data_IF_544699329803
#
_entry.id   IF_544699329803
#
_cell.length_a   1.000
_cell.length_b   1.000
_cell.length_c   1.000
_cell.angle_alpha   90.00
_cell.angle_beta   90.00
_cell.angle_gamma   90.00
#
_symmetry.space_group_name_H-M   'P 1'
#
loop_
_entity.id
_entity.type
_entity.pdbx_description
1 polymer ?
#
# COMPACT_ATOMS: atom_id res chain seq x y z
N UNK A 1 -19.97 -19.14 0.02
CA UNK A 1 -20.29 -19.34 -0.83
C UNK A 1 -18.90 -18.60 -1.75
N UNK A 2 -18.78 -19.43 -2.80
CA UNK A 2 -17.69 -18.66 -3.72
C UNK A 2 -17.82 -17.94 -4.26
N UNK A 3 -16.80 -17.16 -4.42
CA UNK A 3 -16.47 -15.30 -5.07
C UNK A 3 -15.90 -16.06 -6.14
N UNK A 4 -16.61 -15.66 -7.03
CA UNK A 4 -15.98 -15.94 -8.47
C UNK A 4 -15.43 -14.53 -8.75
N UNK A 5 -13.83 -14.94 -8.93
CA UNK A 5 -13.18 -13.86 -9.66
C UNK A 5 -13.40 -13.34 -11.06
N UNK A 6 -14.17 -12.23 -11.35
CA UNK A 6 -14.11 -11.47 -12.54
C UNK A 6 -13.03 -11.75 -12.98
N UNK A 7 -13.10 -12.30 -14.51
CA UNK A 7 -11.78 -12.70 -15.35
C UNK A 7 -11.20 -11.11 -15.85
N UNK A 8 -10.07 -11.29 -15.62
CA UNK A 8 -8.95 -10.09 -16.05
C UNK A 8 -9.08 -9.89 -17.50
N UNK A 9 -9.37 -8.58 -17.61
CA UNK A 9 -9.69 -7.97 -18.90
C UNK A 9 -8.57 -7.89 -20.06
N UNK A 10 -8.81 -7.28 -21.73
CA UNK A 10 -7.89 -7.53 -21.92
C UNK A 10 -6.64 -6.35 -21.58
N UNK A 11 -7.69 -5.13 -21.11
CA UNK A 11 -6.53 -4.34 -20.43
C UNK A 11 -5.56 -4.41 -19.91
N UNK A 12 -6.34 -5.23 -18.79
CA UNK A 12 -5.86 -5.29 -17.43
C UNK A 12 -3.80 -6.54 -17.95
N UNK A 13 -4.23 -7.35 -18.87
CA UNK A 13 -3.17 -8.19 -19.23
C UNK A 13 -2.43 -7.57 -20.02
N UNK A 14 -2.43 -6.40 -20.56
CA UNK A 14 -1.77 -5.31 -21.43
C UNK A 14 -0.85 -4.51 -20.67
N UNK A 15 -1.63 -4.10 -19.66
CA UNK A 15 -1.26 -3.15 -18.62
C UNK A 15 0.06 -3.87 -17.70
N UNK A 16 -0.80 -5.07 -17.05
CA UNK A 16 0.30 -5.62 -16.57
C UNK A 16 1.92 -6.05 -17.27
N UNK A 17 1.56 -6.72 -18.44
CA UNK A 17 2.81 -6.34 -19.33
C UNK A 17 3.70 -5.38 -19.99
N UNK A 18 2.75 -4.34 -19.68
CA UNK A 18 3.24 -2.96 -20.21
C UNK A 18 4.51 -2.61 -18.69
N UNK A 19 3.85 -2.14 -17.59
CA UNK A 19 3.96 -1.86 -16.14
C UNK A 19 5.32 -3.38 -15.84
N UNK A 20 5.39 -4.04 -16.21
CA UNK A 20 5.96 -5.62 -16.21
C UNK A 20 7.59 -4.81 -16.70
N UNK A 21 7.80 -4.07 -17.58
CA UNK A 21 8.83 -3.71 -18.95
C UNK A 21 9.65 -2.67 -17.70
N UNK A 22 11.12 -2.86 -16.95
CA UNK A 22 11.40 -1.59 -16.35
C UNK A 22 11.69 0.18 -16.83
N UNK A 23 11.90 0.46 -18.45
CA UNK A 23 11.43 1.61 -18.38
C UNK A 23 10.16 2.22 -18.84
N UNK A 24 9.38 1.26 -19.07
CA UNK A 24 8.19 1.21 -19.70
C UNK A 24 7.69 2.13 -17.88
N UNK A 25 7.76 1.37 -16.58
CA UNK A 25 7.13 1.45 -15.50
C UNK A 25 8.11 2.85 -14.33
N UNK A 26 9.59 3.29 -15.38
CA UNK A 26 10.41 4.45 -15.07
C UNK A 26 9.32 5.43 -15.48
N UNK A 27 9.35 5.33 -16.67
CA UNK A 27 8.56 6.34 -17.51
C UNK A 27 7.07 6.47 -16.67
N UNK A 28 6.66 5.96 -16.21
CA UNK A 28 5.31 6.08 -16.01
C UNK A 28 5.16 7.28 -14.57
N UNK A 29 6.23 6.32 -13.88
CA UNK A 29 6.46 6.60 -12.41
C UNK A 29 6.69 8.20 -12.54
N UNK A 30 8.24 8.38 -13.02
CA UNK A 30 8.40 9.60 -13.51
C UNK A 30 6.94 11.27 -13.76
N UNK A 31 6.30 10.38 -14.71
CA UNK A 31 5.19 11.25 -15.43
C UNK A 31 4.07 11.48 -14.43
N UNK A 32 3.84 10.43 -13.26
CA UNK A 32 2.38 10.37 -12.68
C UNK A 32 2.74 10.55 -10.95
N UNK A 33 4.23 10.45 -10.64
CA UNK A 33 4.56 10.57 -9.44
C UNK A 33 4.44 11.75 -8.78
N UNK A 34 3.76 12.50 -8.13
CA UNK A 34 4.10 13.77 -7.32
C UNK A 34 5.17 14.07 -6.99
N UNK A 35 5.98 14.93 -7.80
CA UNK A 35 6.80 15.91 -7.81
C UNK A 35 8.09 16.26 -5.94
N UNK A 36 6.95 16.08 -5.32
CA UNK A 36 7.31 16.10 -3.53
C UNK A 36 8.10 14.18 -3.25
N UNK A 37 6.93 13.39 -3.84
CA UNK A 37 7.78 11.89 -3.55
C UNK A 37 8.83 11.32 -4.93
N UNK A 38 8.28 11.89 -6.00
CA UNK A 38 9.72 11.66 -6.82
C UNK A 38 11.01 12.16 -6.81
N UNK A 39 11.07 13.20 -5.68
CA UNK A 39 12.32 13.74 -5.21
C UNK A 39 13.11 13.23 -4.27
N UNK A 40 12.81 11.91 -3.72
CA UNK A 40 12.99 10.88 -3.00
C UNK A 40 13.19 9.91 -3.64
N UNK A 41 13.19 9.89 -4.95
CA UNK A 41 13.16 8.35 -5.56
C UNK A 41 14.56 8.41 -6.49
N UNK A 42 15.35 7.66 -6.31
CA UNK A 42 15.88 7.23 -7.25
C UNK A 42 15.44 6.04 -8.49
N UNK A 43 15.43 6.85 -9.14
CA UNK A 43 14.63 5.78 -10.39
C UNK A 43 15.40 5.08 -11.30
N UNK A 44 16.81 5.19 -11.19
CA UNK A 44 17.63 4.20 -11.84
C UNK A 44 18.25 3.00 -11.10
N UNK A 45 17.85 3.06 -9.55
CA UNK A 45 17.48 1.88 -8.73
C UNK A 45 16.05 1.18 -8.72
N UNK A 46 15.69 0.98 -9.90
CA UNK A 46 14.03 0.87 -10.19
C UNK A 46 14.52 -0.73 -10.45
N UNK A 47 13.53 -1.73 -9.27
CA UNK A 47 13.75 -3.01 -9.78
C UNK A 47 12.04 -3.72 -9.13
N UNK A 48 11.75 -4.68 -9.92
CA UNK A 48 10.42 -5.40 -9.78
C UNK A 48 10.68 -6.65 -8.92
N UNK A 49 9.83 -6.41 -8.08
CA UNK A 49 10.06 -7.25 -7.47
C UNK A 49 8.92 -8.24 -7.40
N UNK A 50 9.06 -9.61 -7.08
CA UNK A 50 8.40 -10.73 -6.89
C UNK A 50 6.95 -11.04 -5.99
N UNK A 51 5.80 -10.87 -7.08
CA UNK A 51 4.30 -10.66 -6.81
C UNK A 51 3.86 -11.77 -5.84
N UNK A 52 4.84 -13.14 -5.36
CA UNK A 52 4.24 -14.28 -4.89
C UNK A 52 3.39 -14.36 -3.53
N UNK A 53 3.35 -12.91 -2.87
CA UNK A 53 3.31 -12.84 -1.59
C UNK A 53 1.90 -12.24 -1.09
N UNK A 54 0.91 -11.76 -1.92
CA UNK A 54 -0.35 -11.64 -1.52
C UNK A 54 -1.16 -13.05 -1.20
N UNK A 55 -1.72 -12.47 0.30
CA UNK A 55 -1.97 -14.02 1.36
C UNK A 55 -3.17 -14.95 0.44
N UNK A 56 -3.78 -15.95 0.72
CA UNK A 56 -4.10 -16.85 -0.13
C UNK A 56 -5.42 -15.80 -0.01
N UNK A 57 -6.22 -15.27 0.57
CA UNK A 57 -6.89 -14.52 0.66
C UNK A 57 -7.17 -13.06 -0.22
N UNK A 58 -5.84 -12.78 -0.30
CA UNK A 58 -6.06 -11.22 -1.24
C UNK A 58 -5.29 -11.60 -2.56
N UNK A 59 -4.95 -12.91 -2.74
CA UNK A 59 -4.65 -13.51 -4.64
C UNK A 59 -5.98 -13.16 -5.57
N UNK A 60 -7.42 -13.33 -4.76
CA UNK A 60 -8.24 -12.69 -5.58
C UNK A 60 -8.24 -11.31 -6.00
N UNK A 61 -7.05 -10.40 -5.62
CA UNK A 61 -7.42 -9.03 -5.27
C UNK A 61 -6.10 -8.58 -6.25
N UNK A 62 -5.71 -9.20 -7.29
CA UNK A 62 -4.51 -8.54 -8.00
C UNK A 62 -3.99 -7.29 -7.46
N UNK A 63 -2.49 -7.22 -6.67
CA UNK A 63 -1.77 -6.06 -6.81
C UNK A 63 -0.95 -6.64 -8.06
N UNK A 64 -0.86 -5.47 -9.09
CA UNK A 64 0.01 -6.17 -10.31
C UNK A 64 1.02 -5.84 -10.57
N UNK A 65 1.46 -4.73 -9.54
CA UNK A 65 3.48 -4.82 -9.97
C UNK A 65 3.85 -3.81 -8.51
N UNK A 66 4.44 -4.61 -7.85
CA UNK A 66 5.62 -4.14 -6.93
C UNK A 66 6.81 -3.29 -7.23
N UNK A 67 7.39 -2.60 -7.18
CA UNK A 67 8.71 -1.80 -7.56
C UNK A 67 9.16 -1.25 -6.27
N UNK A 68 10.84 -1.57 -6.41
CA UNK A 68 11.39 -1.05 -5.16
C UNK A 68 12.35 -0.52 -5.88
N UNK A 69 12.98 0.38 -5.37
CA UNK A 69 13.82 1.77 -5.68
C UNK A 69 14.48 2.19 -3.97
N UNK A 70 15.87 2.93 -4.55
CA UNK A 70 16.21 3.56 -3.30
C UNK A 70 16.03 5.10 -3.17
N UNK A 71 16.18 5.55 -2.03
CA UNK A 71 15.56 6.62 -1.55
C UNK A 71 17.12 7.76 -2.05
N UNK A 72 17.36 8.91 -2.76
CA UNK A 72 18.37 9.32 -3.38
C UNK A 72 19.29 10.01 -1.94
N UNK A 73 18.75 10.10 -0.93
CA UNK A 73 19.84 10.34 0.37
C UNK A 73 19.80 9.39 1.45
N UNK A 74 20.77 8.32 1.13
CA UNK A 74 20.65 7.01 2.37
C UNK A 74 20.08 5.96 1.95
N UNK A 75 20.10 5.24 2.90
CA UNK A 75 19.78 3.57 3.31
C UNK A 75 18.30 3.78 3.23
N UNK A 76 17.23 3.72 2.13
CA UNK A 76 15.89 3.76 2.48
C UNK A 76 15.58 3.23 1.43
N UNK A 77 14.20 2.29 1.05
CA UNK A 77 13.45 1.46 0.53
C UNK A 77 12.32 2.32 0.39
N UNK A 78 12.25 2.95 -1.56
CA UNK A 78 10.61 3.11 -1.53
C UNK A 78 10.47 2.15 -2.53
N UNK A 79 8.58 1.35 -1.93
CA UNK A 79 8.04 0.66 -2.85
C UNK A 79 7.03 1.29 -3.56
N UNK A 80 6.90 0.96 -4.82
CA UNK A 80 5.40 1.39 -5.37
C UNK A 80 4.79 0.29 -5.78
N UNK A 81 3.20 0.39 -5.12
CA UNK A 81 2.51 -0.69 -5.32
C UNK A 81 1.70 -0.02 -6.48
N UNK A 82 1.55 -0.60 -7.21
CA UNK A 82 0.22 0.08 -8.55
C UNK A 82 -0.90 -1.15 -9.16
N UNK A 83 -1.87 -0.66 -8.73
CA UNK A 83 -3.05 -0.85 -8.90
C UNK A 83 -3.61 -0.76 -10.07
N UNK A 84 -4.51 -1.43 -10.79
CA UNK A 84 -4.69 -1.14 -12.16
C UNK A 84 -6.32 -1.64 -12.01
N UNK A 85 -7.16 -0.71 -11.92
CA UNK A 85 -9.36 -1.19 -12.06
C UNK A 85 -9.66 -0.48 -13.49
N UNK A 86 -10.68 -1.01 -14.20
CA UNK A 86 -11.75 -0.37 -14.67
C UNK A 86 -12.86 -0.13 -14.13
N UNK A 87 -12.73 -0.65 -13.19
CA UNK A 87 -14.23 -0.06 -12.37
C UNK A 87 -14.07 0.22 -10.94
N UNK A 88 -15.00 1.47 -10.43
CA UNK A 88 -14.50 1.78 -9.67
C UNK A 88 -15.28 1.40 -8.28
N UNK A 89 -14.00 1.44 -7.36
CA UNK A 89 -14.44 0.32 -6.36
C UNK A 89 -14.36 0.92 -4.75
N UNK A 90 -15.33 0.63 -4.10
CA UNK A 90 -15.59 1.81 -2.77
C UNK A 90 -14.07 2.01 -1.48
N UNK A 91 -13.84 0.86 -1.85
CA UNK A 91 -12.58 0.55 -0.61
C UNK A 91 -11.36 0.01 -0.68
N UNK A 92 -11.17 1.32 -1.92
CA UNK A 92 -10.34 1.09 -3.28
C UNK A 92 -8.81 1.56 -2.30
N UNK A 93 -8.79 2.58 -1.50
CA UNK A 93 -8.05 3.14 -0.75
C UNK A 93 -7.46 2.50 0.44
N UNK A 94 -8.50 1.47 1.08
CA UNK A 94 -8.44 0.94 1.95
C UNK A 94 -7.27 -0.35 1.96
N UNK A 95 -7.93 -0.90 0.43
CA UNK A 95 -6.98 -2.44 -0.33
C UNK A 95 -5.76 -2.02 -0.41
N UNK A 96 -5.74 -0.55 -1.20
CA UNK A 96 -4.32 -0.06 -1.81
C UNK A 96 -3.27 -0.04 -0.01
N UNK A 97 -3.87 0.66 0.87
CA UNK A 97 -3.08 0.23 1.97
C UNK A 97 -2.88 -0.98 2.43
N UNK A 98 -4.01 -1.69 3.03
CA UNK A 98 -3.22 -3.62 2.54
C UNK A 98 -2.36 -3.71 1.92
N UNK A 99 -2.00 -3.78 0.64
CA UNK A 99 -0.67 -3.63 0.28
C UNK A 99 0.59 -2.81 0.48
N UNK A 100 0.20 -1.96 0.64
CA UNK A 100 1.10 -1.07 1.44
C UNK A 100 1.87 -1.44 2.84
N UNK A 101 0.82 -2.46 3.60
CA UNK A 101 1.78 -2.71 5.09
C UNK A 101 1.87 -3.96 4.81
N UNK A 102 1.58 -4.72 3.69
CA UNK A 102 1.85 -6.32 3.28
C UNK A 102 3.34 -6.09 2.62
N UNK A 103 3.96 -4.89 1.78
CA UNK A 103 4.80 -4.90 1.25
C UNK A 103 6.12 -4.13 2.50
N UNK A 104 6.06 -3.58 3.51
CA UNK A 104 6.20 -2.84 4.96
C UNK A 104 6.64 -4.29 5.18
N UNK A 105 6.19 -5.30 5.80
CA UNK A 105 6.46 -6.21 6.55
C UNK A 105 7.13 -7.13 5.65
N UNK A 106 7.28 -7.12 4.31
CA UNK A 106 7.92 -8.31 3.63
C UNK A 106 9.38 -7.81 3.60
N UNK A 107 9.81 -6.65 3.88
CA UNK A 107 10.60 -5.84 4.03
C UNK A 107 11.38 -6.32 5.41
N UNK A 108 10.42 -5.97 6.20
CA UNK A 108 11.52 -6.28 7.98
C UNK A 108 11.51 -8.16 8.09
N UNK A 109 10.63 -8.69 7.20
CA UNK A 109 10.77 -10.23 7.05
C UNK A 109 12.39 -10.50 6.06
N UNK A 110 12.50 -9.61 5.32
CA UNK A 110 13.65 -9.69 4.69
C UNK A 110 15.25 -9.05 5.35
N UNK A 111 14.98 -9.06 6.45
CA UNK A 111 16.06 -8.75 7.30
C UNK A 111 16.31 -7.59 7.92
N UNK A 112 15.36 -6.00 7.15
CA UNK A 112 15.97 -4.41 7.43
C UNK A 112 15.53 -4.49 8.59
N UNK A 113 16.20 -3.42 9.51
CA UNK A 113 15.64 -3.41 10.53
C UNK A 113 14.65 -2.06 11.00
N UNK A 114 14.38 -1.13 9.89
CA UNK A 114 13.28 -0.09 9.71
C UNK A 114 12.25 -0.25 8.63
N UNK A 115 11.20 0.33 8.52
CA UNK A 115 10.00 0.00 7.51
C UNK A 115 10.40 1.29 6.49
N UNK A 116 10.50 0.60 5.14
CA UNK A 116 10.53 0.97 3.93
C UNK A 116 9.43 2.30 3.71
N UNK A 117 9.30 3.90 2.76
CA UNK A 117 7.85 4.14 2.44
C UNK A 117 7.39 3.26 1.22
N UNK A 118 5.88 3.24 1.32
CA UNK A 118 5.45 2.77 0.58
C UNK A 118 4.31 3.72 -0.35
N UNK A 119 4.27 3.91 -1.42
CA UNK A 119 3.48 4.69 -2.62
C UNK A 119 3.12 3.86 -2.87
N UNK A 120 1.17 3.85 -2.11
CA UNK A 120 -0.02 3.21 -3.15
C UNK A 120 -0.40 4.08 -4.58
N UNK A 121 -0.26 3.70 -5.70
CA UNK A 121 -1.19 4.17 -6.96
C UNK A 121 -2.22 3.53 -7.28
N UNK A 122 -2.97 3.97 -7.68
CA UNK A 122 -4.17 3.53 -8.11
C UNK A 122 -4.24 4.31 -9.91
N UNK A 123 -4.25 3.23 -11.10
CA UNK A 123 -4.03 3.68 -12.32
C UNK A 123 -5.80 2.84 -12.43
N UNK A 124 -6.67 4.31 -12.97
CA UNK A 124 -8.07 3.74 -13.05
C UNK A 124 -8.39 4.62 -14.73
N UNK A 125 -8.63 3.32 -15.31
CA UNK A 125 -9.45 3.34 -16.77
C UNK A 125 -10.98 3.26 -16.81
N UNK A 126 -12.16 3.47 -15.63
CA UNK A 126 -13.20 2.71 -15.95
C UNK A 126 -14.13 4.23 -16.75
N UNK A 127 -15.13 3.84 -17.64
CA UNK A 127 -16.40 4.39 -17.80
C UNK A 127 -16.67 5.64 -17.06
N UNK A 128 -16.69 5.68 -15.55
CA UNK A 128 -17.32 6.69 -14.58
C UNK A 128 -16.10 7.94 -14.70
N UNK A 129 -16.39 8.96 -15.12
CA UNK A 129 -15.39 9.37 -14.70
C UNK A 129 -15.50 11.02 -14.39
N UNK A 130 -14.93 11.63 -13.30
CA UNK A 130 -13.41 11.15 -12.63
C UNK A 130 -13.83 10.28 -11.57
N UNK A 131 -12.69 9.27 -11.25
CA UNK A 131 -12.97 8.78 -10.30
C UNK A 131 -13.22 8.65 -8.95
N UNK A 132 -14.91 8.27 -8.44
CA UNK A 132 -15.62 8.56 -7.86
C UNK A 132 -15.12 8.45 -6.45
N UNK A 133 -14.33 7.87 -5.59
CA UNK A 133 -14.26 7.25 -4.08
C UNK A 133 -13.10 8.63 -4.21
N UNK A 134 -12.69 8.48 -2.52
CA UNK A 134 -11.58 8.95 -2.04
C UNK A 134 -10.54 7.80 -2.08
N UNK A 135 -9.21 8.39 -2.18
CA UNK A 135 -7.90 7.66 -2.62
C UNK A 135 -7.29 7.84 -0.75
N UNK A 136 -7.68 8.19 -0.19
CA UNK A 136 -7.33 8.75 1.54
C UNK A 136 -8.12 7.49 2.26
N UNK A 137 -7.95 6.26 2.80
CA UNK A 137 -8.01 5.62 3.30
C UNK A 137 -8.86 5.85 4.71
N UNK A 138 -8.27 6.74 5.23
CA UNK A 138 -9.03 7.54 6.48
C UNK A 138 -10.41 8.41 6.00
N UNK A 139 -10.42 8.46 5.37
CA UNK A 139 -11.70 8.74 4.38
C UNK A 139 -13.19 8.51 4.82
N UNK A 140 -12.99 7.05 4.66
CA UNK A 140 -13.87 5.45 4.46
C UNK A 140 -14.34 5.42 6.45
N UNK A 141 -14.14 5.97 7.12
CA UNK A 141 -14.50 5.78 8.56
C UNK A 141 -15.57 7.06 8.92
N UNK A 142 -16.40 7.15 9.67
CA UNK A 142 -17.78 7.69 9.83
C UNK A 142 -17.01 8.69 10.45
N UNK A 143 -16.28 8.38 11.10
CA UNK A 143 -15.55 9.98 11.95
C UNK A 143 -14.04 9.73 11.71
N UNK A 144 -13.92 10.56 10.66
CA UNK A 144 -13.06 11.03 9.52
C UNK A 144 -11.48 11.61 10.53
N UNK A 145 -12.15 12.75 11.28
CA UNK A 145 -10.82 13.11 12.17
C UNK A 145 -10.39 12.62 13.58
N UNK A 146 -11.01 11.18 13.85
CA UNK A 146 -11.10 10.50 14.93
C UNK A 146 -9.86 9.56 14.74
N UNK A 147 -10.30 9.13 13.35
CA UNK A 147 -9.49 7.98 12.70
C UNK A 147 -7.63 8.90 12.40
N UNK A 148 -8.07 10.00 12.24
CA UNK A 148 -6.42 10.76 11.62
C UNK A 148 -5.96 10.85 12.53
N UNK A 149 -6.17 11.48 14.19
CA UNK A 149 -5.70 11.13 15.34
C UNK A 149 -5.67 9.95 15.71
N UNK A 150 -6.31 9.18 15.76
CA UNK A 150 -5.72 7.82 16.18
C UNK A 150 -4.53 6.72 15.59
N UNK A 151 -4.63 7.22 14.01
CA UNK A 151 -3.55 6.65 13.14
C UNK A 151 -2.10 7.50 12.93
N UNK A 152 -2.38 8.79 13.58
CA UNK A 152 -0.87 9.82 13.16
C UNK A 152 -0.31 9.61 14.68
N UNK A 153 -1.29 9.08 15.68
CA UNK A 153 -0.43 9.18 17.12
C UNK A 153 -0.22 7.92 17.69
N UNK A 154 0.89 7.72 18.95
CA UNK A 154 1.27 6.31 19.30
C UNK A 154 0.29 5.74 19.63
N UNK A 155 0.53 4.53 19.64
CA UNK A 155 -0.63 3.48 19.92
C UNK A 155 -0.63 3.67 21.84
N UNK A 156 -1.90 3.30 22.41
CA UNK A 156 -1.83 3.25 23.49
C UNK A 156 -1.09 2.40 24.06
N UNK A 157 0.03 2.61 25.37
CA UNK A 157 0.69 1.33 25.84
C UNK A 157 0.27 1.20 27.24
N UNK A 158 -0.38 -0.10 27.84
CA UNK A 158 -0.46 -0.43 28.75
C UNK A 158 0.81 -1.52 29.16
N UNK A 159 1.92 -0.35 30.03
CA UNK A 159 3.07 -1.36 30.58
C UNK A 159 2.73 -1.90 31.69
N UNK A 160 2.50 -3.25 32.30
CA UNK A 160 2.49 -3.83 33.36
C UNK A 160 3.46 -3.92 33.99
N UNK A 161 4.62 -3.90 33.65
CA UNK A 161 6.14 -3.78 34.19
C UNK A 161 6.17 -3.15 35.21
N UNK A 162 5.43 -1.55 35.05
CA UNK A 162 5.90 -0.13 35.83
C UNK A 162 4.43 -0.05 36.50
N UNK A 163 3.18 -1.13 36.41
CA UNK A 163 2.17 -1.04 37.47
C UNK A 163 2.51 -1.64 38.50
N UNK A 164 2.15 -1.57 39.81
CA UNK A 164 2.34 -1.69 41.19
C UNK A 164 1.03 -3.34 41.16
N UNK A 165 1.55 -4.45 41.45
CA UNK A 165 0.52 -5.24 41.61
C UNK A 165 -0.50 -4.95 42.28
N UNK A 166 -0.80 -4.26 43.59
CA UNK A 166 -2.00 -3.64 44.47
C UNK A 166 -2.64 -2.96 43.15
N UNK A 167 -2.36 -2.46 42.16
CA UNK A 167 -3.18 -1.50 41.15
C UNK A 167 -3.73 -2.56 39.53
N UNK A 168 -2.86 -3.53 39.82
CA UNK A 168 -3.63 -4.43 38.77
C UNK A 168 -4.63 -5.80 39.25
N UNK A 169 -4.67 -5.63 40.94
CA UNK A 169 -5.65 -6.43 41.48
C UNK A 169 -7.37 -5.84 41.41
N UNK A 170 -7.26 -4.55 41.20
CA UNK A 170 -8.27 -3.49 41.16
C UNK A 170 -9.06 -3.94 39.89
N UNK A 171 -8.41 -4.44 38.65
CA UNK A 171 -9.06 -4.78 36.97
C UNK A 171 -9.98 -5.85 37.52
N UNK A 172 -9.65 -7.17 38.89
CA UNK A 172 -10.58 -7.54 38.46
C UNK A 172 -12.35 -7.25 39.45
N UNK A 173 -13.21 -7.25 38.01
CA UNK A 173 -14.27 -7.35 38.32
C UNK A 173 -14.74 -8.80 38.37
#
# INVERSE_FOLDING_TARGET
>A
MTQKGTPSTPHDAVFKQFLSHPECARDFIEIHLPASLRQLCNLQTLRLESGSFIEADLRASYSDVLWSLKTRDGDGYIYVVIEHQSTPEAHMAFRLMRYALAAMQRHLDAGHKTLPLVVPMLFYHGAKSPYPFSLCWLDEFTDTQTARRLYAAAFPLVDITVVPDDDIMQHRR
#
